data_IF_769305482704
#
_entry.id   IF_769305482704
#
_cell.length_a   1.000
_cell.length_b   1.000
_cell.length_c   1.000
_cell.angle_alpha   90.00
_cell.angle_beta   90.00
_cell.angle_gamma   90.00
#
_symmetry.space_group_name_H-M   'P 1'
#
loop_
_entity.id
_entity.type
_entity.pdbx_description
1 polymer ?
#
# COMPACT_ATOMS: atom_id res chain seq x y z
N UNK A 1 14.52 4.03 3.93
CA UNK A 1 13.63 4.54 3.16
C UNK A 1 14.03 4.61 1.51
N UNK A 2 13.75 4.01 0.49
CA UNK A 2 14.00 4.25 -0.49
C UNK A 2 13.84 5.93 -1.36
N UNK A 3 14.92 6.19 -1.51
CA UNK A 3 14.32 8.02 -1.99
C UNK A 3 13.34 8.48 -3.00
N UNK A 4 13.61 6.71 -4.24
CA UNK A 4 12.84 7.39 -5.46
C UNK A 4 12.03 5.92 -5.66
N UNK A 5 11.17 5.58 -4.72
CA UNK A 5 10.34 3.95 -5.01
C UNK A 5 9.40 4.15 -6.17
N UNK A 6 9.24 5.76 -6.51
CA UNK A 6 8.48 6.01 -7.69
C UNK A 6 8.78 5.60 -8.65
N UNK A 7 10.23 6.13 -8.82
CA UNK A 7 10.87 6.13 -9.91
C UNK A 7 11.33 4.31 -10.53
N UNK A 8 11.91 3.92 -9.61
CA UNK A 8 12.19 2.51 -9.53
C UNK A 8 11.18 1.58 -9.82
N UNK A 9 10.11 1.54 -9.11
CA UNK A 9 8.89 0.46 -9.32
C UNK A 9 8.23 0.95 -10.90
N UNK A 10 8.19 2.20 -11.50
CA UNK A 10 8.13 2.30 -13.16
C UNK A 10 8.85 2.35 -13.98
N UNK A 11 10.31 2.20 -13.68
CA UNK A 11 11.32 1.44 -14.58
C UNK A 11 11.41 0.16 -14.47
N UNK A 12 11.33 -0.47 -13.54
CA UNK A 12 11.85 -2.14 -13.15
C UNK A 12 10.43 -2.80 -13.49
N UNK A 13 9.38 -2.37 -13.23
CA UNK A 13 8.15 -3.52 -13.39
C UNK A 13 7.11 -2.72 -14.90
N UNK A 14 8.16 -2.54 -16.08
CA UNK A 14 7.94 -2.07 -17.01
C UNK A 14 6.56 -0.94 -17.60
N UNK A 15 6.77 0.06 -16.46
CA UNK A 15 6.13 1.15 -16.70
C UNK A 15 4.63 1.15 -15.90
N UNK A 16 4.14 0.30 -15.75
CA UNK A 16 2.64 -0.07 -15.97
C UNK A 16 2.10 -0.53 -14.07
N UNK A 17 2.89 -0.57 -13.57
CA UNK A 17 3.35 -0.92 -11.78
C UNK A 17 3.59 1.02 -11.31
N UNK A 18 2.61 1.46 -10.30
CA UNK A 18 2.81 2.35 -9.56
C UNK A 18 2.83 2.56 -8.11
N UNK A 19 3.56 3.75 -7.19
CA UNK A 19 3.44 3.79 -5.78
C UNK A 19 2.68 4.93 -5.87
N UNK A 20 1.69 4.85 -4.51
CA UNK A 20 0.85 6.21 -3.92
C UNK A 20 1.54 5.54 -2.09
N UNK A 21 1.69 6.85 -1.81
CA UNK A 21 1.68 6.91 -0.33
C UNK A 21 0.78 7.77 0.12
N UNK A 22 0.01 7.96 1.34
CA UNK A 22 -0.15 9.09 2.21
C UNK A 22 -1.20 9.59 1.92
N UNK A 23 -2.13 8.38 2.76
CA UNK A 23 -3.19 8.20 2.82
C UNK A 23 -3.97 9.31 3.98
N UNK A 24 -5.21 9.65 3.69
CA UNK A 24 -5.57 11.26 4.72
C UNK A 24 -6.01 10.26 6.02
N UNK A 25 -5.33 11.37 7.53
CA UNK A 25 -6.03 10.40 8.42
C UNK A 25 -7.34 10.59 8.79
N UNK A 26 -8.11 10.63 8.21
CA UNK A 26 -9.82 10.52 8.13
C UNK A 26 -10.00 9.12 7.67
N UNK A 27 -9.33 8.95 6.03
CA UNK A 27 -9.53 7.53 6.01
C UNK A 27 -9.11 6.50 6.33
N UNK A 28 -8.01 6.66 6.77
CA UNK A 28 -7.34 5.34 7.19
C UNK A 28 -7.68 4.99 8.87
N UNK A 29 -8.39 6.53 9.62
CA UNK A 29 -9.23 6.26 10.92
C UNK A 29 -10.70 5.38 10.57
N UNK A 30 -10.87 5.84 9.76
CA UNK A 30 -12.55 5.15 9.13
C UNK A 30 -12.48 3.73 8.87
N UNK A 31 -11.39 3.29 7.98
CA UNK A 31 -11.10 2.12 7.96
C UNK A 31 -9.80 1.55 8.31
N UNK A 32 -10.06 1.43 9.87
CA UNK A 32 -8.81 0.40 10.73
C UNK A 32 -8.35 -0.18 10.25
N UNK A 33 -9.26 -1.20 9.81
CA UNK A 33 -8.56 -2.76 10.03
C UNK A 33 -8.28 -3.00 8.68
N UNK A 34 -8.33 -2.10 7.32
CA UNK A 34 -7.67 -2.22 6.30
C UNK A 34 -6.11 -1.31 5.64
N UNK A 35 -5.86 -0.31 7.09
CA UNK A 35 -4.86 0.43 7.26
C UNK A 35 -3.91 0.28 8.37
N UNK A 36 -4.20 -1.64 8.79
CA UNK A 36 -3.47 -1.55 9.88
C UNK A 36 -3.32 -2.90 9.85
N UNK A 37 -2.32 -3.75 10.43
CA UNK A 37 -1.95 -5.04 10.82
C UNK A 37 -1.13 -5.05 11.62
N UNK A 38 -1.12 -6.47 12.31
CA UNK A 38 -0.30 -7.26 13.13
C UNK A 38 0.55 -7.76 13.11
N UNK A 39 1.65 -7.11 13.80
CA UNK A 39 2.89 -8.25 13.38
C UNK A 39 4.11 -8.13 14.94
N UNK A 40 4.38 -9.33 14.89
CA UNK A 40 5.16 -9.32 16.18
C UNK A 40 4.55 -8.71 18.02
N UNK A 41 3.80 -8.67 17.74
CA UNK A 41 2.29 -8.29 18.65
C UNK A 41 2.50 -6.94 18.84
N UNK A 42 3.10 -6.18 17.41
CA UNK A 42 3.03 -4.45 17.02
C UNK A 42 2.29 -4.42 16.41
N UNK A 43 0.90 -3.16 16.84
CA UNK A 43 0.29 -2.66 15.70
C UNK A 43 0.93 -1.96 14.71
N UNK A 44 0.86 -2.08 13.06
CA UNK A 44 1.66 -1.20 12.28
C UNK A 44 0.33 -0.77 11.19
N UNK A 45 0.53 0.42 10.55
CA UNK A 45 -0.40 1.44 9.44
C UNK A 45 0.92 0.58 8.56
N UNK A 46 -0.16 0.33 7.41
CA UNK A 46 0.52 0.18 6.29
C UNK A 46 -0.32 1.09 4.78
N UNK A 47 0.44 2.52 5.43
CA UNK A 47 0.38 3.68 4.89
C UNK A 47 0.61 3.48 3.15
N UNK A 48 1.61 2.69 2.74
CA UNK A 48 2.41 2.82 1.35
C UNK A 48 1.35 1.68 0.41
N UNK A 49 1.51 2.15 -0.76
CA UNK A 49 0.80 1.36 -1.51
C UNK A 49 1.47 1.04 -2.73
N UNK A 50 1.43 -0.11 -3.71
CA UNK A 50 1.73 0.04 -5.13
C UNK A 50 1.20 -1.05 -5.47
N UNK A 51 0.83 -1.21 -7.37
CA UNK A 51 0.18 -1.89 -7.62
C UNK A 51 -0.12 -1.46 -9.46
N UNK A 52 -0.84 -2.63 -10.39
CA UNK A 52 -1.49 -1.93 -11.34
C UNK A 52 -2.16 -1.95 -12.07
N UNK A 53 -2.91 -1.89 -12.97
CA UNK A 53 -4.14 -2.00 -13.42
C UNK A 53 -4.58 -0.94 -13.74
N UNK A 54 -6.40 -1.12 -14.81
CA UNK A 54 -6.89 0.02 -15.62
C UNK A 54 -8.14 0.49 -14.25
N UNK A 55 -8.22 1.69 -14.16
CA UNK A 55 -9.36 2.20 -13.33
C UNK A 55 -9.61 1.88 -12.19
N UNK A 56 -10.98 2.27 -11.60
CA UNK A 56 -11.55 1.63 -10.32
C UNK A 56 -12.26 0.23 -10.31
N UNK A 57 -11.61 -0.51 -11.41
CA UNK A 57 -12.39 -1.55 -11.82
C UNK A 57 -11.72 -2.76 -10.54
N UNK A 58 -12.40 -3.01 -10.01
CA UNK A 58 -11.36 -3.99 -8.56
C UNK A 58 -10.95 -5.42 -9.38
N UNK A 59 -11.66 -5.98 -10.24
CA UNK A 59 -11.04 -6.96 -11.13
C UNK A 59 -9.85 -7.16 -12.27
N UNK A 60 -9.61 -5.52 -12.45
CA UNK A 60 -8.58 -5.28 -13.17
C UNK A 60 -7.51 -4.77 -12.79
N UNK A 61 -7.62 -5.05 -11.33
CA UNK A 61 -6.24 -4.22 -10.76
C UNK A 61 -5.95 -4.92 -9.03
N UNK A 62 -4.40 -4.58 -8.97
CA UNK A 62 -3.88 -5.43 -7.97
C UNK A 62 -3.24 -3.83 -7.19
N UNK A 63 -3.40 -4.16 -6.02
CA UNK A 63 -2.87 -2.91 -4.75
C UNK A 63 -2.14 -4.07 -3.64
N UNK A 64 -0.84 -4.06 -3.57
CA UNK A 64 -0.25 -4.33 -1.85
C UNK A 64 -0.05 -3.38 -1.13
N UNK A 65 -0.65 -3.18 0.13
CA UNK A 65 -0.59 -2.40 0.80
C UNK A 65 0.41 -2.83 1.92
N UNK A 66 1.80 -2.13 2.49
CA UNK A 66 2.87 -2.10 3.15
C UNK A 66 3.14 -1.42 3.85
N UNK A 67 4.24 -1.42 4.64
CA UNK A 67 5.36 -0.26 5.39
C UNK A 67 6.79 -1.87 5.47
N UNK A 68 7.43 -0.35 5.59
CA UNK A 68 8.88 -0.44 5.70
C UNK A 68 9.30 -0.83 7.30
N UNK A 69 9.54 -2.07 8.22
CA UNK A 69 10.29 -2.18 9.53
C UNK A 69 11.78 -2.18 9.24
N UNK A 70 11.80 -0.75 9.70
CA UNK A 70 13.25 -0.21 9.73
C UNK A 70 14.17 -1.26 11.13
N UNK A 71 13.83 -1.57 12.11
CA UNK A 71 14.45 -2.36 12.83
C UNK A 71 14.67 -3.95 12.24
N UNK A 72 13.81 -4.41 11.39
CA UNK A 72 14.40 -5.74 11.04
C UNK A 72 14.80 -5.95 9.53
N UNK A 73 14.46 -4.60 8.98
CA UNK A 73 14.77 -4.41 7.56
C UNK A 73 14.68 -5.36 6.58
N UNK A 74 12.90 -5.51 6.86
CA UNK A 74 11.71 -5.92 6.22
C UNK A 74 10.85 -5.06 5.67
N UNK A 75 10.02 -5.74 4.66
CA UNK A 75 9.09 -5.07 4.65
C UNK A 75 7.66 -5.90 4.74
N UNK A 76 6.64 -5.37 5.48
CA UNK A 76 5.23 -5.80 6.26
C UNK A 76 4.06 -5.74 5.15
N UNK A 77 3.60 -6.75 4.04
CA UNK A 77 2.59 -6.86 4.03
C UNK A 77 1.12 -6.97 4.69
N UNK A 78 0.64 -5.81 4.82
CA UNK A 78 -0.53 -6.07 5.16
C UNK A 78 -2.16 -5.97 4.74
N UNK A 79 -1.82 -6.29 3.24
CA UNK A 79 -2.93 -6.52 2.41
C UNK A 79 -2.26 -6.52 0.84
N UNK A 80 -3.02 -7.74 0.21
CA UNK A 80 -2.56 -7.93 -1.02
C UNK A 80 -4.63 -8.04 -2.05
N UNK A 81 -4.88 -7.58 -2.86
CA UNK A 81 -6.11 -7.93 -3.26
C UNK A 81 -6.07 -6.60 -4.16
N UNK A 82 -7.50 -6.21 -4.22
CA UNK A 82 -8.31 -5.08 -5.04
C UNK A 82 -8.01 -3.65 -4.53
N UNK A 83 -9.00 -2.74 -4.58
CA UNK A 83 -8.54 -1.54 -4.43
C UNK A 83 -9.26 -1.34 -2.47
N UNK A 84 -8.36 -1.22 -1.70
CA UNK A 84 -9.12 -0.74 -0.22
C UNK A 84 -10.25 0.43 -0.13
N UNK A 85 -11.13 0.18 1.01
CA UNK A 85 -12.01 1.29 0.98
C UNK A 85 -11.01 1.97 0.95
N UNK A 86 -12.04 3.44 0.22
CA UNK A 86 -11.65 4.80 0.66
C UNK A 86 -12.81 5.94 1.15
N UNK A 87 -12.30 7.14 1.43
CA UNK A 87 -13.80 7.83 1.08
C UNK A 87 -14.51 7.93 0.08
N UNK A 88 -13.76 7.75 -1.29
CA UNK A 88 -14.57 7.71 -2.61
C UNK A 88 -14.99 6.19 -2.94
N UNK A 89 -15.21 5.37 -2.05
CA UNK A 89 -15.38 3.87 -2.31
C UNK A 89 -16.41 3.47 -1.23
#
# INVERSE_FOLDING_TARGET
PCPDLKKSIREHCGGAWFWMGGQSDYTVSKYDGDYHCQYAGKRHEVGEHVGTGKSKDPRETIRIAFCYLEDEQKILIGYVGQHQRTAAT
#
